data_IF_205028485675
#
_entry.id   IF_205028485675
#
_cell.length_a   1.000
_cell.length_b   1.000
_cell.length_c   1.000
_cell.angle_alpha   90.00
_cell.angle_beta   90.00
_cell.angle_gamma   90.00
#
_symmetry.space_group_name_H-M   'P 1'
#
loop_
_entity.id
_entity.type
_entity.pdbx_description
1 polymer ?
#
# COMPACT_ATOMS: atom_id res chain seq x y z
N UNK A 1 -12.39 62.37 32.31
CA UNK A 1 -12.99 61.53 31.63
C UNK A 1 -11.82 60.80 30.94
N UNK A 2 -11.67 59.46 31.30
CA UNK A 2 -10.37 58.85 30.58
C UNK A 2 -11.41 58.10 29.78
N UNK A 3 -11.27 58.35 28.41
CA UNK A 3 -11.87 57.34 27.45
C UNK A 3 -10.80 56.22 26.86
N UNK A 4 -11.41 55.22 27.44
CA UNK A 4 -10.55 53.59 27.09
C UNK A 4 -10.58 53.58 25.48
N UNK A 5 -10.08 53.64 24.96
CA UNK A 5 -9.99 53.09 23.24
C UNK A 5 -9.84 51.41 23.49
N UNK A 6 -10.69 50.81 23.30
CA UNK A 6 -10.92 49.17 23.07
C UNK A 6 -10.67 48.63 21.66
N UNK A 7 -9.51 48.07 21.66
CA UNK A 7 -8.88 47.89 20.86
C UNK A 7 -9.56 46.15 20.51
N UNK A 8 -11.08 46.52 19.57
CA UNK A 8 -11.04 45.32 18.84
C UNK A 8 -10.17 44.52 17.94
N UNK A 9 -9.40 43.68 18.32
CA UNK A 9 -8.16 42.91 17.54
C UNK A 9 -9.99 41.67 16.74
N UNK A 10 -9.91 42.05 15.71
CA UNK A 10 -10.28 41.66 14.44
C UNK A 10 -9.59 40.09 14.34
N UNK A 11 -9.89 39.15 14.90
CA UNK A 11 -9.44 37.58 14.29
C UNK A 11 -9.86 37.74 13.01
N UNK A 12 -8.91 38.08 12.26
CA UNK A 12 -8.83 37.40 10.75
C UNK A 12 -9.19 35.86 10.63
N UNK A 13 -10.13 35.42 9.99
CA UNK A 13 -10.75 34.02 10.01
C UNK A 13 -9.64 33.71 9.66
N UNK A 14 -8.86 32.54 10.21
CA UNK A 14 -7.68 31.57 9.62
C UNK A 14 -8.36 30.72 8.28
N UNK A 15 -7.57 31.44 7.09
CA UNK A 15 -8.21 30.55 6.03
C UNK A 15 -7.72 29.18 6.02
N UNK A 16 -8.85 28.49 6.09
CA UNK A 16 -8.96 27.05 5.67
C UNK A 16 -7.51 26.70 5.01
N UNK A 17 -6.83 25.65 5.32
CA UNK A 17 -5.52 24.88 4.43
C UNK A 17 -5.96 23.98 3.63
N UNK A 18 -6.26 24.21 1.78
CA UNK A 18 -5.71 23.60 1.02
C UNK A 18 -5.69 22.03 1.76
N UNK A 19 -6.71 21.28 1.26
CA UNK A 19 -6.50 19.55 1.82
C UNK A 19 -5.72 18.95 0.67
N UNK A 20 -4.86 18.12 1.58
CA UNK A 20 -3.98 17.47 0.89
C UNK A 20 -3.82 16.17 -0.29
N UNK A 21 -3.47 16.33 -0.93
CA UNK A 21 -3.45 15.57 -1.78
C UNK A 21 -2.07 14.39 -1.39
N UNK A 22 -1.06 14.49 -1.00
CA UNK A 22 -0.31 13.78 -0.86
C UNK A 22 -0.14 13.90 1.09
N UNK A 23 -0.57 12.62 1.58
CA UNK A 23 -1.28 12.33 2.86
C UNK A 23 -0.54 11.22 3.33
N UNK A 24 0.13 11.28 4.27
CA UNK A 24 -0.04 9.51 4.59
C UNK A 24 -0.88 8.34 5.45
N UNK A 25 -1.33 7.79 4.71
CA UNK A 25 -2.14 6.38 4.84
C UNK A 25 -2.99 7.08 4.12
N UNK A 26 -3.26 8.12 2.63
CA UNK A 26 -4.17 8.32 1.80
C UNK A 26 -3.87 7.44 0.81
N UNK A 27 -5.07 7.29 -0.06
CA UNK A 27 -4.92 6.34 -1.45
C UNK A 27 -4.23 7.11 -2.33
N UNK A 28 -4.03 5.74 -2.71
CA UNK A 28 -2.16 6.11 -3.98
C UNK A 28 -2.74 5.29 -5.12
N UNK A 29 -3.01 5.55 -6.70
CA UNK A 29 -2.79 5.05 -8.00
C UNK A 29 -1.73 4.93 -8.97
N UNK A 30 -1.56 4.16 -9.63
CA UNK A 30 -0.44 4.16 -10.84
C UNK A 30 -1.08 3.28 -12.03
N UNK A 31 -0.98 4.40 -13.30
CA UNK A 31 -1.78 3.52 -14.40
C UNK A 31 -0.97 2.65 -14.81
N UNK A 32 -0.89 1.37 -15.55
CA UNK A 32 0.16 1.13 -16.90
C UNK A 32 0.20 2.26 -18.12
N UNK A 33 1.02 1.63 -18.27
CA UNK A 33 1.54 2.57 -19.76
C UNK A 33 0.96 2.13 -20.72
N UNK A 34 0.19 1.38 -21.31
CA UNK A 34 -0.75 1.17 -21.97
C UNK A 34 -1.82 -0.13 -21.04
N UNK A 35 -2.84 0.89 -20.89
CA UNK A 35 -4.15 0.40 -20.26
C UNK A 35 -4.46 -1.02 -20.95
N UNK A 36 -5.22 -1.87 -20.05
CA UNK A 36 -6.12 -2.63 -20.84
C UNK A 36 -7.39 -2.50 -21.24
N UNK A 37 -7.92 -1.94 -21.89
CA UNK A 37 -9.00 -2.01 -22.95
C UNK A 37 -10.20 -2.93 -22.82
N UNK A 38 -9.78 -4.19 -22.93
CA UNK A 38 -10.70 -5.55 -23.41
C UNK A 38 -10.14 -6.53 -22.76
N UNK A 39 -11.25 -7.46 -22.18
CA UNK A 39 -11.22 -8.48 -21.14
C UNK A 39 -11.57 -9.54 -21.72
N UNK A 40 -10.82 -11.04 -21.90
CA UNK A 40 -11.74 -12.36 -22.42
C UNK A 40 -12.88 -12.47 -21.72
N UNK A 41 -14.02 -12.48 -22.00
CA UNK A 41 -15.10 -13.19 -21.13
C UNK A 41 -16.42 -14.20 -22.26
N UNK A 42 -16.47 -15.52 -21.56
CA UNK A 42 -17.33 -16.50 -22.22
C UNK A 42 -18.96 -16.08 -22.07
N UNK A 43 -19.32 -16.54 -23.49
CA UNK A 43 -20.67 -15.63 -23.46
C UNK A 43 -20.88 -14.03 -23.98
N UNK A 44 -19.54 -13.25 -23.96
CA UNK A 44 -19.72 -11.96 -24.66
C UNK A 44 -19.63 -12.68 -26.22
N UNK A 45 -20.80 -11.62 -26.90
CA UNK A 45 -21.02 -11.67 -28.65
C UNK A 45 -19.31 -11.49 -29.32
N UNK A 46 -18.41 -11.17 -28.67
CA UNK A 46 -17.36 -10.92 -30.03
C UNK A 46 -16.28 -12.04 -28.61
N UNK A 47 -16.76 -12.99 -27.51
CA UNK A 47 -15.66 -13.13 -26.98
C UNK A 47 -14.72 -12.51 -25.62
N UNK A 48 -15.11 -10.90 -25.71
CA UNK A 48 -14.53 -9.81 -24.95
C UNK A 48 -15.35 -9.03 -24.46
N UNK A 49 -15.05 -8.47 -23.56
CA UNK A 49 -16.01 -7.10 -23.20
C UNK A 49 -14.75 -5.86 -23.01
N UNK A 50 -15.43 -4.55 -23.57
CA UNK A 50 -14.48 -3.56 -23.00
C UNK A 50 -14.43 -3.04 -21.74
N UNK A 51 -13.34 -3.29 -21.19
CA UNK A 51 -13.17 -2.57 -19.84
C UNK A 51 -12.53 -0.61 -19.75
N UNK A 52 -13.07 0.03 -18.95
CA UNK A 52 -12.53 1.64 -19.15
C UNK A 52 -10.46 1.14 -18.52
N UNK A 53 -9.72 1.91 -18.65
CA UNK A 53 -8.25 1.88 -18.40
C UNK A 53 -8.46 1.53 -16.41
N UNK A 54 -9.06 2.22 -15.68
CA UNK A 54 -9.28 2.38 -14.21
C UNK A 54 -9.55 0.78 -13.80
N UNK A 55 -9.56 0.02 -14.81
CA UNK A 55 -9.61 -1.71 -14.41
C UNK A 55 -8.61 -2.03 -13.74
N UNK A 56 -7.57 -1.55 -14.94
CA UNK A 56 -6.35 -2.02 -14.87
C UNK A 56 -4.93 -1.04 -13.69
N UNK A 57 -6.29 -0.12 -12.47
CA UNK A 57 -5.38 0.21 -12.27
C UNK A 57 -4.31 0.09 -11.14
N UNK A 58 -3.18 0.30 -10.41
CA UNK A 58 -2.84 -0.22 -9.06
C UNK A 58 -2.99 0.48 -8.14
N UNK A 59 -3.41 0.00 -7.06
CA UNK A 59 -4.54 0.45 -6.10
C UNK A 59 -2.94 0.17 -4.65
N UNK A 60 -2.68 1.39 -4.33
CA UNK A 60 -1.96 1.50 -2.83
C UNK A 60 -2.53 2.63 -1.99
N UNK A 61 -1.37 2.80 -0.62
CA UNK A 61 -1.72 3.53 -0.21
C UNK A 61 -0.61 4.50 0.48
N UNK A 62 -0.69 5.80 0.58
CA UNK A 62 1.09 6.74 0.88
C UNK A 62 1.62 6.22 2.20
N UNK A 63 2.52 6.31 1.94
CA UNK A 63 3.75 6.31 2.90
C UNK A 63 3.94 8.20 3.47
N UNK A 64 5.01 8.34 4.41
CA UNK A 64 5.31 10.01 4.72
C UNK A 64 6.25 10.78 3.33
N UNK A 65 6.15 11.95 3.66
CA UNK A 65 6.45 12.62 2.46
C UNK A 65 7.14 13.73 3.20
N UNK A 66 8.18 14.47 2.64
CA UNK A 66 9.39 15.25 2.96
C UNK A 66 9.71 15.89 1.96
N UNK A 67 11.07 17.27 2.29
CA UNK A 67 11.90 17.71 1.41
C UNK A 67 13.40 16.73 2.15
N UNK A 68 14.68 16.39 1.26
CA UNK A 68 15.41 15.85 0.75
C UNK A 68 16.56 16.71 -0.50
N UNK A 69 17.24 17.77 0.34
CA UNK A 69 18.18 18.06 -0.96
C UNK A 69 17.22 19.22 -2.11
N UNK A 70 16.66 19.22 -1.04
CA UNK A 70 15.40 20.72 -2.01
C UNK A 70 14.44 20.24 -2.95
N UNK A 71 14.39 19.02 -3.25
CA UNK A 71 13.33 18.15 -3.60
C UNK A 71 12.34 17.70 -2.55
N UNK A 72 11.19 17.76 -3.04
CA UNK A 72 9.82 17.37 -2.74
C UNK A 72 9.57 16.00 -2.54
N UNK A 73 9.32 14.83 -1.94
CA UNK A 73 9.77 13.95 -1.84
C UNK A 73 8.06 12.79 -1.28
N UNK A 74 7.08 11.94 -1.76
CA UNK A 74 7.08 10.60 -1.26
C UNK A 74 7.69 9.34 -0.73
N UNK A 75 7.72 9.07 -0.20
CA UNK A 75 8.42 7.45 -0.11
C UNK A 75 7.35 6.81 0.05
N UNK A 76 7.23 5.32 -0.59
CA UNK A 76 6.26 4.55 -0.73
C UNK A 76 7.31 2.99 -0.65
N UNK A 77 5.95 1.89 -1.25
CA UNK A 77 7.17 0.34 -1.68
C UNK A 77 7.23 0.62 -2.71
N UNK A 78 8.13 0.05 -2.97
CA UNK A 78 8.29 -0.27 -4.64
C UNK A 78 7.61 -0.82 -5.85
N UNK A 79 6.92 -2.15 -5.24
CA UNK A 79 6.33 -2.49 -6.07
C UNK A 79 4.69 -2.06 -6.27
N UNK A 80 4.34 -0.58 -5.75
CA UNK A 80 3.43 0.42 -5.98
C UNK A 80 3.91 1.03 -6.98
N UNK A 81 4.86 1.27 -7.59
CA UNK A 81 5.50 1.63 -8.76
C UNK A 81 6.09 1.57 -9.67
N UNK A 82 6.52 0.14 -9.21
CA UNK A 82 7.14 -0.77 -9.96
C UNK A 82 6.61 -2.13 -10.57
N UNK A 83 5.91 -2.37 -12.12
CA UNK A 83 5.48 -4.16 -12.20
C UNK A 83 6.59 -4.63 -12.80
N UNK A 84 6.42 -6.07 -12.45
CA UNK A 84 7.02 -7.21 -12.81
C UNK A 84 7.54 -6.86 -14.86
N UNK A 85 8.64 -7.51 -15.19
CA UNK A 85 9.31 -7.17 -16.09
C UNK A 85 8.36 -7.75 -17.09
N UNK A 86 7.11 -8.20 -17.00
CA UNK A 86 6.43 -8.45 -17.78
C UNK A 86 5.15 -7.23 -18.15
N UNK A 87 4.70 -6.82 -19.24
CA UNK A 87 3.82 -5.72 -20.10
C UNK A 87 2.42 -5.90 -19.51
N UNK A 88 1.65 -5.32 -19.23
CA UNK A 88 2.04 -3.28 -19.46
C UNK A 88 2.86 -2.92 -18.21
N UNK A 89 4.18 -2.21 -18.34
CA UNK A 89 4.75 -1.67 -17.56
C UNK A 89 3.92 -0.17 -16.82
N UNK A 90 4.25 0.05 -15.38
CA UNK A 90 3.73 1.08 -15.30
C UNK A 90 4.36 2.59 -15.56
N UNK A 91 3.21 3.09 -16.00
CA UNK A 91 3.38 4.94 -15.64
C UNK A 91 4.78 5.31 -15.01
N UNK A 92 5.58 6.22 -15.00
CA UNK A 92 6.16 7.08 -13.92
C UNK A 92 5.33 7.86 -13.22
N UNK A 93 4.13 8.50 -13.60
CA UNK A 93 3.20 9.36 -13.25
C UNK A 93 2.52 8.54 -11.65
N UNK A 94 2.14 9.66 -10.75
CA UNK A 94 1.80 8.93 -9.39
C UNK A 94 0.45 10.11 -9.79
N UNK A 95 -0.72 9.15 -9.00
CA UNK A 95 -1.78 9.89 -9.36
C UNK A 95 -2.40 9.51 -7.73
N UNK A 96 -3.61 10.30 -7.40
CA UNK A 96 -4.82 9.63 -6.35
C UNK A 96 -6.06 10.16 -6.98
N UNK A 97 -6.73 9.26 -6.22
CA UNK A 97 -8.03 9.13 -6.18
C UNK A 97 -9.19 9.89 -6.03
N UNK A 98 -9.41 11.15 -6.34
CA UNK A 98 -10.38 12.25 -5.54
C UNK A 98 -11.32 12.70 -6.72
N UNK A 99 -12.85 12.43 -6.34
CA UNK A 99 -13.68 12.91 -6.88
C UNK A 99 -14.40 12.32 -7.92
N UNK A 100 -13.64 11.30 -7.85
CA UNK A 100 -13.86 10.38 -9.85
C UNK A 100 -12.64 10.84 -10.31
N UNK A 101 -11.80 11.03 -10.33
CA UNK A 101 -10.66 11.40 -11.20
C UNK A 101 -9.52 10.99 -10.66
N UNK A 102 -8.12 11.45 -11.66
CA UNK A 102 -7.18 10.62 -11.11
C UNK A 102 -6.14 12.07 -10.95
N UNK A 103 -5.80 13.20 -10.67
CA UNK A 103 -5.06 14.01 -10.19
C UNK A 103 -3.88 13.67 -10.04
N UNK A 104 -2.76 14.21 -10.80
CA UNK A 104 -1.55 14.08 -11.06
C UNK A 104 -0.65 14.15 -9.65
N UNK A 105 -0.02 13.31 -8.78
CA UNK A 105 1.04 14.19 -7.63
C UNK A 105 2.17 14.27 -7.96
N UNK A 106 3.02 13.74 -9.06
CA UNK A 106 4.09 13.86 -8.93
C UNK A 106 4.49 12.54 -10.12
N UNK A 107 5.94 12.43 -9.74
CA UNK A 107 6.46 11.01 -10.73
C UNK A 107 7.82 10.72 -10.03
N UNK A 108 7.63 9.28 -10.19
CA UNK A 108 8.75 8.36 -9.83
C UNK A 108 10.16 8.54 -10.07
N UNK A 109 10.66 8.90 -9.31
CA UNK A 109 12.21 9.13 -9.43
C UNK A 109 13.27 7.84 -9.21
N UNK A 110 12.57 7.03 -8.43
CA UNK A 110 13.82 5.82 -7.98
C UNK A 110 12.53 4.90 -7.40
N UNK A 111 12.87 3.64 -7.63
CA UNK A 111 12.72 2.33 -7.10
C UNK A 111 12.85 1.10 -7.10
N UNK A 112 13.12 0.29 -6.04
CA UNK A 112 13.20 -0.95 -6.41
C UNK A 112 12.36 -2.10 -5.53
N UNK A 113 12.42 -3.06 -5.98
CA UNK A 113 10.98 -3.93 -5.74
C UNK A 113 12.22 -5.81 -5.75
N UNK A 114 11.27 -6.37 -4.93
CA UNK A 114 11.73 -7.60 -5.45
C UNK A 114 11.66 -7.95 -6.67
N UNK A 115 13.22 -9.20 -6.55
CA UNK A 115 12.90 -9.58 -8.17
C UNK A 115 12.33 -11.06 -7.68
N UNK A 116 11.48 -11.74 -8.15
CA UNK A 116 10.61 -12.49 -8.38
C UNK A 116 11.30 -13.66 -7.44
N UNK A 117 10.83 -14.03 -6.20
CA UNK A 117 11.23 -15.31 -5.67
C UNK A 117 10.82 -16.36 -6.40
N UNK A 118 12.71 -16.60 -6.90
CA UNK A 118 12.78 -17.99 -7.67
C UNK A 118 12.23 -19.03 -6.12
N UNK A 119 11.25 -19.66 -6.91
CA UNK A 119 9.99 -20.18 -6.23
C UNK A 119 10.76 -21.82 -5.20
N UNK A 120 11.46 -21.59 -4.42
CA UNK A 120 12.46 -22.37 -3.71
C UNK A 120 11.51 -22.28 -2.52
N UNK A 121 10.81 -23.62 -2.42
CA UNK A 121 10.01 -24.72 -2.07
C UNK A 121 10.12 -24.80 -0.46
N UNK A 122 11.38 -24.19 -0.04
CA UNK A 122 11.70 -24.75 1.86
C UNK A 122 11.87 -23.09 2.63
N UNK A 123 11.01 -23.25 3.60
CA UNK A 123 10.55 -22.58 4.11
C UNK A 123 11.34 -21.22 4.76
N UNK A 124 12.79 -22.07 5.03
CA UNK A 124 14.35 -20.98 5.73
C UNK A 124 14.53 -20.25 4.37
N UNK A 125 14.60 -20.56 3.24
CA UNK A 125 14.87 -19.36 1.65
C UNK A 125 14.08 -18.82 1.87
N UNK A 126 12.73 -19.18 2.06
CA UNK A 126 11.34 -17.96 1.85
C UNK A 126 12.04 -16.60 3.02
N UNK A 127 12.03 -17.76 4.09
CA UNK A 127 12.14 -16.28 5.30
C UNK A 127 13.55 -15.38 5.06
N UNK A 128 14.72 -16.27 4.70
CA UNK A 128 16.09 -15.19 4.38
C UNK A 128 15.81 -14.22 3.36
N UNK A 129 14.94 -14.81 1.91
CA UNK A 129 14.61 -13.97 1.13
C UNK A 129 13.76 -12.68 1.42
N UNK A 130 12.34 -13.12 1.72
CA UNK A 130 11.78 -12.08 3.05
C UNK A 130 12.84 -10.72 3.89
N UNK A 131 13.65 -11.46 4.40
CA UNK A 131 14.76 -10.72 5.16
C UNK A 131 15.80 -9.77 4.05
N UNK A 132 16.28 -10.52 3.39
CA UNK A 132 17.17 -9.53 2.64
C UNK A 132 16.02 -8.65 1.75
N UNK A 133 14.85 -8.92 0.94
CA UNK A 133 14.39 -8.22 0.26
C UNK A 133 14.07 -6.67 0.42
N UNK A 134 14.37 -6.12 -0.24
CA UNK A 134 14.10 -4.33 -0.51
C UNK A 134 12.66 -4.22 -1.28
N UNK A 135 12.31 -2.99 -0.96
CA UNK A 135 10.84 -2.86 -1.31
C UNK A 135 10.87 -1.45 -1.28
N UNK A 136 10.48 -0.58 -1.90
CA UNK A 136 10.51 0.92 -2.06
C UNK A 136 10.67 1.16 -2.69
N UNK A 137 10.37 2.95 -3.00
CA UNK A 137 10.34 3.23 -4.16
C UNK A 137 10.05 5.37 -3.66
N UNK A 138 10.30 6.06 -4.65
CA UNK A 138 10.46 7.83 -4.67
C UNK A 138 9.59 8.18 -5.49
N UNK A 139 8.61 8.99 -4.92
CA UNK A 139 7.97 9.88 -5.88
C UNK A 139 8.34 11.51 -5.60
N UNK A 140 8.78 12.07 -7.02
CA UNK A 140 9.23 13.75 -6.97
C UNK A 140 7.44 14.29 -6.42
N UNK A 141 7.32 15.22 -5.51
CA UNK A 141 5.92 15.54 -5.72
C UNK A 141 6.41 16.79 -6.50
N UNK A 142 4.90 17.18 -7.36
CA UNK A 142 4.74 18.67 -7.86
C UNK A 142 4.75 19.25 -7.25
N UNK A 143 5.70 20.75 -7.15
CA UNK A 143 5.82 21.80 -6.34
C UNK A 143 3.99 22.24 -5.95
N UNK A 144 3.27 22.30 -6.97
CA UNK A 144 2.24 23.03 -6.45
C UNK A 144 0.70 22.29 -5.53
N UNK A 145 1.40 20.72 -5.80
CA UNK A 145 0.24 19.41 -5.01
C UNK A 145 0.68 19.59 -3.62
N UNK A 146 -0.62 19.88 -2.55
CA UNK A 146 -0.48 20.46 -1.29
C UNK A 146 -0.43 18.55 -0.50
N UNK A 147 0.74 18.83 0.49
CA UNK A 147 1.03 17.66 1.30
C UNK A 147 0.95 17.85 2.77
N UNK A 148 1.14 17.00 3.46
CA UNK A 148 0.66 17.28 5.01
C UNK A 148 1.44 15.73 5.67
N UNK A 149 1.74 15.97 6.91
CA UNK A 149 2.49 15.06 8.22
C UNK A 149 1.25 14.50 9.09
N UNK A 150 0.16 14.93 8.64
CA UNK A 150 -0.73 14.50 9.38
C UNK A 150 -0.76 12.75 8.82
N UNK A 151 -1.10 11.76 9.95
CA UNK A 151 -1.47 10.44 9.18
C UNK A 151 -3.21 10.31 9.69
N UNK A 152 -4.08 9.61 8.49
CA UNK A 152 -4.90 9.45 8.82
C UNK A 152 -5.33 8.48 7.93
N UNK A 153 -6.21 7.21 7.94
CA UNK A 153 -7.22 6.21 7.28
C UNK A 153 -8.11 6.26 7.38
N UNK A 154 -8.45 5.77 6.19
CA UNK A 154 -10.17 5.32 5.71
C UNK A 154 -10.11 3.80 5.47
N UNK A 155 -11.63 3.35 5.59
CA UNK A 155 -11.40 2.02 5.56
C UNK A 155 -11.81 2.12 4.12
N UNK A 156 -12.27 0.55 3.22
CA UNK A 156 -12.42 0.64 1.81
C UNK A 156 -13.82 1.37 1.69
N UNK A 157 -14.36 1.55 2.29
CA UNK A 157 -16.10 2.34 2.50
C UNK A 157 -15.95 3.62 2.13
N UNK A 158 -14.06 4.32 2.46
CA UNK A 158 -14.14 6.06 2.80
C UNK A 158 -14.78 6.31 4.27
N UNK A 159 -14.82 5.54 5.33
CA UNK A 159 -15.44 6.39 6.24
C UNK A 159 -13.91 6.42 7.14
N UNK A 160 -13.80 7.49 8.01
CA UNK A 160 -12.55 7.71 8.76
C UNK A 160 -13.05 6.80 10.10
N UNK A 161 -11.80 6.11 10.15
CA UNK A 161 -11.39 4.78 11.11
C UNK A 161 -10.64 5.38 12.68
N UNK A 162 -10.06 6.63 12.54
CA UNK A 162 -8.76 6.68 13.56
C UNK A 162 -8.81 7.96 13.49
N UNK A 163 -8.57 8.98 14.60
CA UNK A 163 -7.71 10.20 14.76
C UNK A 163 -6.51 10.49 14.20
N UNK A 164 -6.40 11.63 13.61
CA UNK A 164 -5.23 11.84 12.87
C UNK A 164 -3.96 11.87 13.87
N UNK A 165 -3.36 11.37 13.52
CA UNK A 165 -1.23 11.78 14.15
C UNK A 165 -0.49 12.13 13.64
N UNK A 166 -0.02 13.33 14.06
CA UNK A 166 1.01 14.31 13.44
C UNK A 166 2.71 13.29 13.49
N UNK A 167 3.07 13.01 12.07
CA UNK A 167 4.37 12.56 12.12
C UNK A 167 5.43 13.38 12.45
N UNK A 168 6.69 13.19 13.16
CA UNK A 168 7.53 13.95 13.72
C UNK A 168 8.98 13.55 13.28
N UNK A 169 9.14 12.33 12.74
CA UNK A 169 10.87 12.11 12.59
C UNK A 169 10.23 11.18 12.16
N UNK A 170 12.01 10.74 11.25
CA UNK A 170 11.83 9.23 10.99
C UNK A 170 12.66 8.48 12.11
N UNK A 171 12.09 7.01 12.37
CA UNK A 171 12.75 6.31 13.00
C UNK A 171 14.53 5.56 12.19
N UNK A 172 15.41 6.31 12.53
CA UNK A 172 16.66 6.06 12.42
C UNK A 172 17.38 4.83 12.66
N UNK A 173 17.36 3.82 11.94
CA UNK A 173 17.51 2.39 12.68
C UNK A 173 19.51 2.14 12.30
N UNK A 174 20.38 1.47 13.56
CA UNK A 174 21.59 1.44 13.10
C UNK A 174 21.77 0.32 12.01
N UNK A 175 21.90 0.30 10.72
CA UNK A 175 21.86 -1.05 9.65
C UNK A 175 22.44 -1.75 9.50
N UNK A 176 21.80 -3.15 9.92
CA UNK A 176 22.25 -4.71 9.95
C UNK A 176 23.08 -5.17 8.92
N UNK A 177 24.08 -5.79 8.69
CA UNK A 177 24.68 -7.05 7.47
C UNK A 177 23.35 -7.39 6.69
N UNK A 178 23.36 -8.06 5.61
CA UNK A 178 22.74 -8.77 5.06
C UNK A 178 22.83 -10.10 5.64
N UNK A 179 21.41 -10.66 5.65
CA UNK A 179 21.39 -11.95 6.05
C UNK A 179 21.46 -11.93 7.81
N UNK A 180 21.45 -10.94 8.25
CA UNK A 180 21.17 -11.08 10.30
C UNK A 180 19.70 -10.13 10.41
N UNK A 181 19.21 -10.83 11.39
CA UNK A 181 18.25 -10.45 12.26
C UNK A 181 18.51 -10.02 13.86
N UNK A 182 17.76 -8.81 14.23
CA UNK A 182 17.95 -8.52 15.59
C UNK A 182 16.37 -8.42 16.55
N UNK A 183 16.86 -8.79 17.67
CA UNK A 183 15.36 -8.31 18.19
C UNK A 183 15.25 -6.89 19.23
N UNK A 184 16.00 -6.43 18.65
CA UNK A 184 16.34 -5.03 19.62
C UNK A 184 14.84 -4.36 19.45
N UNK A 185 14.44 -3.91 18.56
CA UNK A 185 13.02 -3.35 18.61
C UNK A 185 11.90 -4.19 19.12
N UNK A 186 11.99 -5.47 19.76
CA UNK A 186 11.12 -6.65 20.26
C UNK A 186 10.05 -5.76 21.54
N UNK A 187 8.83 -6.00 20.89
CA UNK A 187 8.00 -5.80 21.75
C UNK A 187 7.27 -3.95 21.94
N UNK A 188 8.12 -3.35 20.89
CA UNK A 188 7.87 -1.55 20.70
C UNK A 188 6.32 -1.93 19.90
N UNK A 189 5.40 -0.77 19.92
CA UNK A 189 4.29 -0.64 19.69
C UNK A 189 4.46 -0.09 17.75
N UNK A 190 3.93 -0.54 17.39
CA UNK A 190 3.77 -0.54 15.73
C UNK A 190 2.04 0.30 15.46
N UNK A 191 1.87 0.96 14.67
CA UNK A 191 0.61 1.28 14.33
C UNK A 191 0.74 1.49 11.85
N UNK A 192 -0.47 0.91 11.90
CA UNK A 192 -0.21 1.29 10.03
C UNK A 192 -1.45 2.20 9.80
N UNK A 193 -1.43 2.33 9.03
CA UNK A 193 -2.61 3.61 8.30
C UNK A 193 -2.57 3.13 7.01
N UNK A 194 -3.59 2.79 6.35
CA UNK A 194 -3.31 2.38 4.68
C UNK A 194 -5.30 2.31 4.27
N UNK A 195 -4.77 2.44 3.14
CA UNK A 195 -6.35 3.19 2.43
C UNK A 195 -7.35 2.25 2.30
N UNK A 196 -7.21 0.95 2.47
CA UNK A 196 -8.39 -0.47 2.70
C UNK A 196 -8.67 -1.10 3.63
N UNK A 197 -8.10 -0.89 4.40
CA UNK A 197 -8.05 -1.79 5.76
C UNK A 197 -8.08 -0.55 7.19
N UNK A 198 -7.57 0.51 6.68
CA UNK A 198 -7.44 1.61 8.15
C UNK A 198 -6.72 1.60 8.70
N UNK A 199 -6.52 2.00 9.98
CA UNK A 199 -5.90 1.69 11.22
C UNK A 199 -5.96 0.70 11.79
N UNK A 200 -4.50 -0.15 11.71
CA UNK A 200 -4.35 -0.89 12.60
C UNK A 200 -3.03 -1.16 13.96
N UNK A 201 -2.91 -1.48 14.70
CA UNK A 201 -1.52 -1.20 15.86
C UNK A 201 -1.68 -3.13 16.44
N UNK A 202 -0.28 -2.91 16.85
CA UNK A 202 0.21 -4.01 17.05
C UNK A 202 1.55 -3.95 17.60
N UNK A 203 2.45 -5.16 17.68
CA UNK A 203 3.92 -5.09 18.22
C UNK A 203 4.97 -5.07 17.15
N UNK A 204 6.08 -4.62 17.36
CA UNK A 204 6.93 -5.30 16.62
C UNK A 204 7.82 -6.43 17.15
N UNK A 205 8.14 -7.28 16.06
CA UNK A 205 8.55 -8.92 16.40
C UNK A 205 10.34 -9.02 16.42
N UNK A 206 10.62 -7.97 15.37
CA UNK A 206 12.30 -7.92 14.77
C UNK A 206 12.41 -7.12 13.90
N UNK A 207 13.61 -6.56 13.24
CA UNK A 207 14.17 -6.34 12.17
C UNK A 207 15.10 -7.01 11.60
N UNK A 208 15.31 -6.36 10.61
CA UNK A 208 16.84 -6.58 9.14
C UNK A 208 16.98 -5.81 8.82
N UNK A 209 18.09 -5.66 7.71
CA UNK A 209 18.12 -4.56 6.79
C UNK A 209 17.22 -3.91 6.21
N UNK A 210 16.42 -4.47 5.73
CA UNK A 210 15.27 -4.23 4.33
C UNK A 210 14.31 -4.28 5.16
N UNK A 211 13.72 -4.67 6.44
CA UNK A 211 12.02 -4.94 7.09
C UNK A 211 12.38 -4.59 8.36
N UNK A 212 11.07 -4.65 9.26
CA UNK A 212 10.63 -4.23 10.75
C UNK A 212 9.21 -4.94 10.23
N UNK A 213 9.51 -5.83 11.49
CA UNK A 213 8.47 -7.53 11.22
C UNK A 213 7.30 -7.19 12.43
N UNK A 214 6.32 -7.41 12.21
CA UNK A 214 4.96 -6.57 13.35
C UNK A 214 3.85 -8.30 13.42
N UNK A 215 3.28 -8.07 14.54
CA UNK A 215 2.37 -8.82 14.68
C UNK A 215 1.39 -8.01 15.19
N UNK A 216 -0.25 -8.75 14.63
CA UNK A 216 -1.50 -7.93 15.16
C UNK A 216 -2.13 -7.17 14.33
N UNK A 217 -1.11 -6.55 13.17
CA UNK A 217 -1.89 -5.47 12.24
C UNK A 217 -2.43 -6.26 11.33
N UNK A 218 -3.51 -5.46 11.23
CA UNK A 218 -4.24 -5.64 9.86
C UNK A 218 -4.04 -5.59 8.61
N UNK A 219 -3.85 -6.52 7.38
CA UNK A 219 -3.29 -6.44 6.24
C UNK A 219 -4.33 -6.52 5.10
N UNK A 220 -4.47 -5.89 3.88
CA UNK A 220 -5.54 -5.87 2.89
C UNK A 220 -4.82 -5.48 1.88
N UNK A 221 -4.88 -6.23 0.55
CA UNK A 221 -4.40 -5.56 -0.96
C UNK A 221 -5.04 -4.00 -0.92
N UNK A 222 -4.17 -3.69 -1.62
CA UNK A 222 -3.77 -1.74 -1.61
C UNK A 222 -3.28 -0.87 -0.31
N UNK A 223 -3.81 -1.35 1.22
CA UNK A 223 -2.99 -1.20 2.11
C UNK A 223 -1.14 -0.78 2.05
N UNK A 224 -0.38 -1.50 1.07
CA UNK A 224 1.32 -1.36 0.78
C UNK A 224 1.16 0.22 0.09
N UNK A 225 2.53 0.32 0.63
CA UNK A 225 3.22 1.36 0.37
C UNK A 225 2.24 2.51 1.93
N UNK A 226 1.57 2.05 2.41
CA UNK A 226 1.01 2.85 3.15
C UNK A 226 1.84 3.16 4.99
N UNK A 227 1.62 3.99 5.26
CA UNK A 227 2.41 4.75 6.45
C UNK A 227 2.53 3.49 7.84
N UNK A 228 3.56 2.70 8.35
CA UNK A 228 4.26 2.64 9.33
C UNK A 228 4.65 3.29 10.52
N UNK A 229 4.24 3.26 11.75
CA UNK A 229 4.51 4.23 12.67
C UNK A 229 4.98 3.82 13.71
N UNK A 230 5.68 4.82 14.85
CA UNK A 230 5.40 4.58 16.44
C UNK A 230 4.56 5.38 17.35
N UNK A 231 2.77 4.75 17.41
CA UNK A 231 1.99 5.20 17.93
C UNK A 231 2.60 6.44 19.69
N UNK A 232 3.21 6.42 20.09
CA UNK A 232 3.74 7.16 21.47
C UNK A 232 4.41 8.33 20.75
N UNK A 233 5.55 8.65 19.92
CA UNK A 233 6.19 9.76 19.21
C UNK A 233 5.75 10.31 17.95
N UNK A 234 5.01 9.34 17.32
CA UNK A 234 4.72 9.54 16.04
C UNK A 234 6.14 9.47 14.94
N UNK A 235 7.40 8.85 15.72
CA UNK A 235 8.24 8.73 14.54
C UNK A 235 7.84 7.65 13.69
N UNK A 236 8.16 7.77 11.86
CA UNK A 236 8.28 7.17 11.14
C UNK A 236 8.94 6.00 10.82
N UNK A 237 8.62 4.79 11.10
CA UNK A 237 9.24 3.28 11.27
C UNK A 237 9.21 3.34 9.65
N UNK A 238 8.43 3.02 8.64
CA UNK A 238 8.89 2.65 7.41
C UNK A 238 7.43 3.02 6.47
N UNK A 239 7.49 2.05 5.84
CA UNK A 239 6.00 2.03 4.84
C UNK A 239 5.71 0.38 4.63
N UNK A 240 4.43 -0.21 4.55
CA UNK A 240 3.83 -1.43 4.06
C UNK A 240 4.65 -1.91 2.71
N UNK A 241 5.24 -2.57 2.77
CA UNK A 241 5.06 -3.80 2.01
C UNK A 241 4.85 -5.01 1.61
N UNK A 242 4.66 -6.20 2.75
CA UNK A 242 4.06 -7.04 2.57
C UNK A 242 2.77 -7.67 3.81
N UNK A 243 1.72 -8.11 3.84
CA UNK A 243 1.56 -8.68 5.15
C UNK A 243 0.77 -10.14 4.79
N UNK A 244 0.89 -10.94 5.74
CA UNK A 244 0.37 -12.29 5.93
C UNK A 244 -0.76 -12.39 7.11
N UNK A 245 -1.65 -12.82 6.87
CA UNK A 245 -2.41 -12.40 8.06
C UNK A 245 -2.46 -11.53 9.09
N UNK A 246 -2.14 -11.64 10.54
CA UNK A 246 -1.41 -10.76 11.77
C UNK A 246 -0.04 -10.21 10.99
N UNK A 247 0.71 -11.23 10.68
CA UNK A 247 2.37 -11.00 10.23
C UNK A 247 3.00 -9.90 9.44
N UNK A 248 3.19 -8.62 9.54
CA UNK A 248 3.51 -7.63 8.28
C UNK A 248 5.58 -7.65 8.65
N UNK A 249 5.26 -6.85 6.98
CA UNK A 249 7.04 -6.29 6.77
C UNK A 249 6.89 -4.80 6.44
N UNK A 250 6.91 -3.97 6.92
CA UNK A 250 7.32 -2.27 6.39
C UNK A 250 8.81 -2.46 5.71
N UNK A 251 8.88 -1.44 5.02
CA UNK A 251 10.34 -1.34 4.71
C UNK A 251 10.36 -0.09 5.12
N UNK A 252 11.69 -0.44 5.69
CA UNK A 252 12.03 1.30 6.42
C UNK A 252 12.40 2.10 5.91
N UNK A 253 11.99 3.46 6.90
CA UNK A 253 11.39 4.68 6.09
C UNK A 253 13.53 4.93 5.48
N UNK A 254 14.09 5.07 6.64
CA UNK A 254 15.42 5.36 6.94
C UNK A 254 16.17 4.79 5.56
N UNK A 255 16.04 3.63 4.96
CA UNK A 255 16.59 2.59 4.30
C UNK A 255 16.44 2.90 3.03
N UNK A 256 15.29 3.53 2.71
CA UNK A 256 14.74 3.72 1.80
C UNK A 256 15.85 5.35 1.59
N UNK A 257 15.44 6.53 2.85
CA UNK A 257 16.39 7.13 2.02
C UNK A 257 17.81 7.58 1.52
N UNK A 258 18.30 6.61 2.77
CA UNK A 258 19.70 6.16 3.03
C UNK A 258 19.94 5.70 1.44
N UNK A 259 19.37 4.60 0.65
CA UNK A 259 19.26 3.86 -0.56
C UNK A 259 19.28 4.83 -2.17
N UNK A 260 18.61 5.47 -1.45
CA UNK A 260 18.09 6.13 -2.96
C UNK A 260 18.65 8.00 -2.79
N UNK A 261 18.92 8.27 -1.49
CA UNK A 261 20.18 9.33 -1.45
C UNK A 261 21.47 9.56 -1.27
N UNK A 262 22.10 7.99 -1.08
CA UNK A 262 23.32 8.02 -0.30
C UNK A 262 23.73 8.63 1.23
N UNK A 263 22.49 8.88 2.02
CA UNK A 263 22.72 9.43 3.16
C UNK A 263 23.26 8.59 3.95
N UNK A 264 24.51 8.76 4.96
CA UNK A 264 25.14 7.85 5.34
C UNK A 264 23.98 7.49 6.99
N UNK A 265 23.90 6.24 7.38
CA UNK A 265 23.58 5.37 8.43
C UNK A 265 23.76 6.37 9.86
N UNK A 266 22.57 6.81 10.25
CA UNK A 266 22.22 7.57 11.53
C UNK A 266 22.03 9.29 11.52
N UNK A 267 22.37 9.33 10.15
CA UNK A 267 22.31 11.07 9.44
C UNK A 267 20.59 11.45 8.76
N UNK A 268 19.61 10.14 8.84
CA UNK A 268 18.56 10.66 8.15
C UNK A 268 17.81 11.54 8.51
N UNK A 269 17.80 11.92 9.57
CA UNK A 269 16.81 13.04 10.23
C UNK A 269 17.80 14.48 10.50
N UNK A 270 18.98 14.63 9.44
CA UNK A 270 20.11 15.67 9.54
C UNK A 270 19.15 15.73 7.86
N UNK A 271 19.31 15.24 6.79
CA UNK A 271 19.54 15.51 5.71
C UNK A 271 17.93 15.00 4.76
N UNK A 272 16.72 14.69 5.55
CA UNK A 272 15.42 14.63 5.19
C UNK A 272 14.77 15.02 6.66
N UNK A 273 13.75 16.06 5.61
CA UNK A 273 12.79 16.81 6.58
C UNK A 273 11.32 16.02 6.49
N UNK A 274 10.45 15.76 7.27
CA UNK A 274 9.14 15.62 6.99
C UNK A 274 8.38 16.63 6.53
N UNK A 275 7.32 16.28 5.54
CA UNK A 275 6.41 17.69 5.59
C UNK A 275 5.52 17.84 6.63
N UNK A 276 5.38 20.12 6.92
CA UNK A 276 5.36 20.25 8.17
C UNK A 276 4.21 20.71 7.93
N UNK A 277 3.36 20.60 7.03
CA UNK A 277 1.87 20.91 7.15
C UNK A 277 1.06 20.23 8.36
N UNK A 278 0.13 20.19 8.24
CA UNK A 278 -0.84 20.17 9.30
C UNK A 278 -2.25 19.53 8.80
N UNK A 279 -2.28 20.32 7.02
CA UNK A 279 -3.54 20.34 6.57
C UNK A 279 -4.37 18.98 6.54
N UNK A 280 -5.79 18.92 6.49
CA UNK A 280 -6.36 17.89 6.49
C UNK A 280 -6.18 17.04 5.04
N UNK A 281 -6.36 15.52 5.35
CA UNK A 281 -6.41 15.07 3.97
C UNK A 281 -7.58 15.45 3.06
N UNK A 282 -7.35 15.41 1.94
CA UNK A 282 -8.48 15.49 0.54
C UNK A 282 -9.55 14.19 0.98
N UNK A 283 -10.41 14.56 0.65
CA UNK A 283 -11.44 13.50 0.18
C UNK A 283 -11.21 12.29 -0.60
N UNK A 284 -9.92 11.51 -0.49
CA UNK A 284 -10.10 10.19 -1.70
C UNK A 284 -11.68 9.55 -1.93
N UNK A 285 -11.76 9.35 -3.32
CA UNK A 285 -12.33 8.27 -3.39
C UNK A 285 -12.26 6.92 -2.82
N UNK A 286 -13.52 5.67 -2.43
CA UNK A 286 -12.69 4.79 -1.62
C UNK A 286 -12.72 4.11 -2.59
N UNK A 287 -11.74 2.35 -2.14
CA UNK A 287 -12.13 1.49 -3.32
C UNK A 287 -13.01 1.34 -3.74
N UNK A 288 -14.36 0.58 -2.80
CA UNK A 288 -15.11 0.44 -2.78
C UNK A 288 -16.01 1.65 -4.03
N UNK A 289 -15.76 3.20 -4.04
CA UNK A 289 -16.71 3.82 -4.98
C UNK A 289 -15.92 3.16 -6.43
N UNK A 290 -14.68 3.20 -6.19
CA UNK A 290 -13.75 3.30 -7.74
C UNK A 290 -14.28 2.05 -8.36
N UNK A 291 -14.33 0.71 -7.57
CA UNK A 291 -14.73 -0.59 -7.92
C UNK A 291 -16.67 -0.36 -8.44
N UNK A 292 -17.21 0.54 -7.90
CA UNK A 292 -18.87 0.62 -8.17
C UNK A 292 -18.98 1.29 -9.29
N UNK A 293 -17.95 2.42 -9.39
CA UNK A 293 -17.25 2.98 -10.75
C UNK A 293 -17.28 2.47 -12.36
N UNK A 294 -16.34 1.45 -11.76
CA UNK A 294 -15.75 0.39 -12.84
C UNK A 294 -16.67 -0.24 -13.64
N UNK A 295 -17.15 -1.12 -12.23
CA UNK A 295 -18.63 -1.75 -12.90
C UNK A 295 -19.81 -1.43 -13.95
N UNK A 296 -19.97 -0.23 -12.67
CA UNK A 296 -21.43 0.15 -13.68
C UNK A 296 -20.71 0.77 -15.24
N UNK A 297 -19.67 1.20 -15.35
CA UNK A 297 -18.57 1.68 -16.57
C UNK A 297 -18.69 0.18 -17.73
N UNK A 298 -17.94 -0.59 -16.86
CA UNK A 298 -18.57 -2.22 -17.77
C UNK A 298 -19.56 -2.21 -18.16
N UNK A 299 -20.49 -2.22 -17.14
CA UNK A 299 -21.83 -2.93 -17.45
C UNK A 299 -22.99 -1.87 -18.70
N UNK A 300 -22.00 -0.17 -18.50
CA UNK A 300 -22.74 0.02 -19.47
C UNK A 300 -22.27 -0.11 -21.29
N UNK A 301 -20.98 -0.12 -21.04
CA UNK A 301 -20.16 -0.53 -22.20
C UNK A 301 -20.72 -1.64 -22.66
N UNK A 302 -20.69 -3.09 -22.41
CA UNK A 302 -21.45 -3.93 -22.32
C UNK A 302 -22.81 -4.82 -21.67
N UNK A 303 -24.26 -3.69 -22.59
CA UNK A 303 -25.07 -4.34 -22.13
C UNK A 303 -25.93 -5.83 -22.45
N UNK A 304 -25.09 -6.23 -23.24
CA UNK A 304 -25.83 -7.48 -23.54
C UNK A 304 -24.59 -8.73 -22.54
N UNK A 305 -24.00 -8.52 -21.58
CA UNK A 305 -23.28 -8.92 -20.82
C UNK A 305 -23.92 -8.98 -19.41
N UNK A 306 -24.73 -9.76 -18.65
CA UNK A 306 -24.89 -9.79 -17.28
C UNK A 306 -23.83 -10.16 -16.24
N UNK A 307 -22.92 -9.13 -15.94
CA UNK A 307 -22.16 -8.76 -15.22
C UNK A 307 -22.31 -9.37 -13.74
N UNK A 308 -21.36 -10.41 -12.98
CA UNK A 308 -22.10 -9.94 -11.67
C UNK A 308 -21.71 -9.20 -10.81
N UNK A 309 -22.23 -8.41 -9.72
CA UNK A 309 -21.88 -7.54 -8.87
C UNK A 309 -20.55 -7.93 -8.06
N UNK A 310 -19.98 -6.92 -7.32
CA UNK A 310 -18.68 -7.41 -7.01
C UNK A 310 -19.22 -8.46 -5.56
N UNK A 311 -19.73 -7.98 -4.70
CA UNK A 311 -20.67 -8.99 -3.77
C UNK A 311 -20.98 -10.18 -4.65
N UNK A 312 -21.24 -10.51 -5.53
CA UNK A 312 -21.35 -11.57 -6.33
C UNK A 312 -20.27 -12.60 -6.65
N UNK A 313 -19.39 -11.91 -7.20
CA UNK A 313 -17.87 -12.52 -7.64
C UNK A 313 -17.05 -12.89 -6.58
N UNK A 314 -17.33 -11.41 -5.24
CA UNK A 314 -16.70 -12.36 -3.98
C UNK A 314 -17.11 -13.28 -3.39
N UNK A 315 -18.56 -13.62 -3.44
CA UNK A 315 -19.04 -14.45 -2.67
C UNK A 315 -18.93 -15.92 -3.70
N UNK A 316 -18.86 -15.43 -4.76
CA UNK A 316 -18.68 -16.74 -5.19
C UNK A 316 -16.90 -17.49 -5.53
N UNK A 317 -16.20 -16.23 -5.27
CA UNK A 317 -14.52 -16.62 -5.22
C UNK A 317 -14.27 -16.96 -3.89
N UNK A 318 -15.17 -16.44 -2.74
CA UNK A 318 -14.89 -16.92 -1.35
C UNK A 318 -15.80 -18.45 -1.03
N UNK A 319 -16.91 -18.82 -2.08
CA UNK A 319 -17.40 -20.21 -2.36
C UNK A 319 -16.58 -21.32 -2.64
N UNK A 320 -15.70 -20.43 -4.08
CA UNK A 320 -14.69 -21.33 -4.56
C UNK A 320 -13.66 -21.96 -3.53
N UNK A 321 -13.05 -20.68 -3.03
CA UNK A 321 -11.62 -21.10 -1.87
C UNK A 321 -12.16 -21.66 -0.66
N UNK A 322 -13.39 -21.74 -0.05
CA UNK A 322 -13.96 -22.60 1.20
C UNK A 322 -14.23 -24.23 0.43
N UNK A 323 -14.36 -24.03 -0.78
CA UNK A 323 -14.41 -25.85 -1.08
C UNK A 323 -13.02 -26.13 -1.70
N UNK A 324 -11.69 -25.29 -2.13
CA UNK A 324 -10.71 -26.23 -2.37
C UNK A 324 -9.88 -26.18 -1.09
N UNK A 325 -10.03 -25.51 -0.20
CA UNK A 325 -9.33 -25.61 1.40
C UNK A 325 -10.08 -26.81 1.46
N UNK A 326 -11.56 -26.95 1.41
CA UNK A 326 -11.97 -28.31 2.12
C UNK A 326 -11.61 -29.39 1.12
N UNK A 327 -11.27 -29.98 0.13
CA UNK A 327 -10.60 -30.61 -1.06
C UNK A 327 -9.10 -31.07 -0.37
N UNK A 328 -8.54 -29.77 -0.28
CA UNK A 328 -6.93 -30.02 0.38
C UNK A 328 -6.96 -30.64 1.70
N UNK A 329 -8.00 -30.28 2.35
CA UNK A 329 -8.09 -31.15 3.69
C UNK A 329 -8.30 -32.62 3.57
N UNK A 330 -9.40 -32.64 2.95
CA UNK A 330 -10.24 -34.09 2.83
C UNK A 330 -9.16 -35.05 2.23
N UNK A 331 -7.79 -34.50 0.82
CA UNK A 331 -7.17 -34.81 0.68
C UNK A 331 -5.76 -34.95 1.41
N UNK A 332 -5.95 -34.21 2.59
CA UNK A 332 -4.52 -34.13 3.14
C UNK A 332 -4.65 -35.57 4.38
N UNK A 333 -5.81 -35.38 4.47
CA UNK A 333 -6.51 -36.96 5.64
C UNK A 333 -6.50 -38.27 5.09
N UNK A 334 -6.28 -38.29 3.81
CA UNK A 334 -5.88 -39.59 3.10
C UNK A 334 -4.30 -39.52 2.96
N UNK A 335 -3.84 -39.01 3.12
CA UNK A 335 -2.03 -38.78 2.64
C UNK A 335 -1.68 -40.44 4.02
N UNK A 336 -0.79 -41.11 3.21
CA UNK A 336 -0.46 -42.45 3.53
C UNK A 336 0.90 -42.11 3.17
N UNK A 337 1.62 -41.54 2.08
CA UNK A 337 2.93 -41.69 1.35
C UNK A 337 3.70 -40.15 1.21
N UNK A 338 4.71 -40.47 0.57
CA UNK A 338 5.26 -38.85 0.82
C UNK A 338 5.32 -38.61 -1.08
N UNK A 339 4.55 -39.35 -1.88
CA UNK A 339 4.10 -39.02 -3.06
C UNK A 339 2.78 -38.32 -2.88
N UNK A 340 1.77 -38.71 -1.85
CA UNK A 340 0.60 -38.15 -1.67
C UNK A 340 0.55 -36.81 -1.14
N UNK A 341 1.34 -36.87 0.09
CA UNK A 341 1.86 -35.24 0.52
C UNK A 341 2.44 -34.71 -0.51
N UNK A 342 3.07 -35.07 -1.88
CA UNK A 342 3.77 -33.86 -2.69
C UNK A 342 2.39 -33.12 -3.40
N UNK A 343 1.79 -34.17 -4.00
CA UNK A 343 0.61 -34.15 -4.87
C UNK A 343 -0.80 -33.06 -3.98
N UNK A 344 -0.85 -33.18 -2.52
CA UNK A 344 -1.52 -32.00 -1.76
C UNK A 344 -0.72 -30.87 -1.58
N UNK A 345 0.69 -30.91 -1.31
CA UNK A 345 1.09 -29.84 -1.58
C UNK A 345 0.97 -28.63 -3.07
N UNK A 346 1.50 -29.75 -4.19
CA UNK A 346 0.84 -29.16 -5.62
C UNK A 346 -0.58 -28.47 -5.42
N UNK A 347 -1.50 -29.19 -5.48
CA UNK A 347 -2.57 -28.54 -5.33
C UNK A 347 -2.85 -27.58 -4.24
N UNK A 348 -2.30 -26.77 -2.99
CA UNK A 348 -2.34 -26.12 -2.17
C UNK A 348 -1.82 -24.79 -2.95
N UNK A 349 -0.36 -25.13 -3.63
CA UNK A 349 0.23 -24.42 -4.41
C UNK A 349 -0.63 -23.72 -5.70
N UNK A 350 -1.22 -24.65 -6.46
CA UNK A 350 -1.81 -24.34 -7.55
C UNK A 350 -3.51 -23.30 -7.13
N UNK A 351 -3.87 -23.63 -5.88
CA UNK A 351 -5.18 -22.96 -5.42
C UNK A 351 -4.48 -21.17 -4.75
N UNK A 352 -3.68 -21.32 -4.48
CA UNK A 352 -3.08 -20.30 -4.22
C UNK A 352 -2.38 -19.42 -5.01
N UNK A 353 -1.98 -19.56 -5.90
CA UNK A 353 -1.67 -19.31 -7.49
C UNK A 353 -2.63 -18.62 -7.99
N UNK A 354 -4.10 -19.83 -8.21
CA UNK A 354 -5.04 -19.63 -8.75
C UNK A 354 -5.81 -18.27 -7.58
N UNK A 355 -5.99 -18.21 -6.81
CA UNK A 355 -7.06 -17.16 -5.56
C UNK A 355 -6.04 -16.05 -6.07
N UNK A 356 -4.70 -16.06 -6.01
CA UNK A 356 -3.94 -14.47 -5.86
C UNK A 356 -4.35 -13.83 -7.22
N UNK A 357 -4.43 -14.69 -8.37
CA UNK A 357 -4.58 -14.31 -9.47
C UNK A 357 -6.15 -13.66 -9.89
N UNK A 358 -6.89 -14.55 -9.33
CA UNK A 358 -8.46 -13.38 -9.16
C UNK A 358 -8.87 -12.17 -7.71
N UNK A 359 -7.98 -12.14 -7.13
CA UNK A 359 -7.79 -11.36 -6.45
C UNK A 359 -6.47 -10.30 -6.72
N UNK A 360 -5.79 -10.40 -8.08
CA UNK A 360 -5.99 -9.25 -8.81
C UNK A 360 -6.22 -8.62 -9.67
N UNK A 361 -7.28 -9.63 -10.13
CA UNK A 361 -8.55 -8.95 -10.63
C UNK A 361 -10.13 -8.42 -10.16
N UNK A 362 -9.96 -8.54 -8.74
CA UNK A 362 -11.13 -8.26 -7.76
C UNK A 362 -10.43 -7.07 -7.09
#
# INVERSE_FOLDING_TARGET
GLVGSVMCIRDSPATAQEPALVAPGGAFRVFPQEPQTEMPLEGAANGHITIPPEASVASCSQGPSGTIRGERVLLIAGHCVLQDNETPTFSTEATVPVAGKYPRIGERKAAHKPTEYEHTFWPHEFFWDTVNTDDWGVVLIDDSVPATSISQSSNAAGAPVSAPVQLRSIRDYPTLPVNQFSTDNFGQPICKDGATSGRSCGTQIGRSRNGVYSWGLNYQGGDSGGINYDPNDGAVIGVTSMGIGPLGKAQPADRIIEDAYGVPDGHVNEEFTLEQSTAPHAEYTSLNQEFDQVMNTIQEENPEVEISTPKEAWDKSVAVAQQDANTLAQRASQVNSVEGAQEVANMAGAAADHHSQQLAVT
#
